data_IF_256448173036
#
_entry.id   IF_256448173036
#
_cell.length_a   1.000
_cell.length_b   1.000
_cell.length_c   1.000
_cell.angle_alpha   90.00
_cell.angle_beta   90.00
_cell.angle_gamma   90.00
#
_symmetry.space_group_name_H-M   'P 1'
#
loop_
_entity.id
_entity.type
_entity.pdbx_description
1 polymer ?
#
# COMPACT_ATOMS: atom_id res chain seq x y z
N UNK A 1 16.69 26.44 3.70
CA UNK A 1 15.38 26.04 3.93
C UNK A 1 15.35 24.51 4.45
N UNK A 2 14.50 24.67 5.50
CA UNK A 2 13.99 23.92 6.23
C UNK A 2 12.86 22.70 5.76
N UNK A 3 12.23 21.82 5.60
CA UNK A 3 11.36 21.28 4.73
C UNK A 3 11.40 20.02 6.13
N UNK A 4 10.35 20.05 6.86
CA UNK A 4 9.65 18.81 7.69
C UNK A 4 8.55 17.75 6.51
N UNK A 5 8.71 17.11 6.62
CA UNK A 5 8.07 16.00 5.64
C UNK A 5 7.27 15.11 6.71
N UNK A 6 5.80 14.53 6.86
CA UNK A 6 5.65 13.41 8.17
C UNK A 6 4.60 12.67 6.92
N UNK A 7 4.60 11.53 7.20
CA UNK A 7 3.59 9.88 6.87
C UNK A 7 2.30 10.02 8.07
N UNK A 8 1.48 9.93 7.69
CA UNK A 8 0.56 9.97 8.30
C UNK A 8 -0.56 8.57 7.65
N UNK A 9 -0.82 7.60 8.45
CA UNK A 9 -1.24 6.56 8.65
C UNK A 9 -0.69 5.52 9.28
N UNK A 10 -1.32 4.09 8.79
CA UNK A 10 0.18 3.29 9.53
C UNK A 10 1.35 3.04 8.89
N UNK A 11 2.41 3.46 10.29
CA UNK A 11 3.88 3.14 10.03
C UNK A 11 4.03 4.99 9.55
N UNK A 12 3.75 6.38 10.62
CA UNK A 12 3.87 7.23 10.80
C UNK A 12 5.52 7.07 11.23
N UNK A 13 5.65 8.45 9.94
CA UNK A 13 7.12 8.79 9.82
C UNK A 13 7.57 10.27 9.75
N UNK A 14 8.70 10.55 10.58
CA UNK A 14 8.92 12.39 10.21
C UNK A 14 10.38 12.12 9.81
N UNK A 15 10.53 13.19 8.56
CA UNK A 15 11.79 13.33 7.96
C UNK A 15 12.39 14.81 7.93
N UNK A 16 13.01 15.49 8.42
CA UNK A 16 14.00 16.81 8.50
C UNK A 16 14.56 16.98 7.30
N UNK A 17 14.79 17.45 6.32
CA UNK A 17 15.60 18.21 5.40
C UNK A 17 16.11 19.73 5.91
N UNK A 18 17.33 19.84 5.77
CA UNK A 18 18.08 21.17 5.15
C UNK A 18 18.59 21.35 3.89
N UNK A 19 17.95 22.14 2.95
CA UNK A 19 18.24 22.19 1.47
C UNK A 19 17.82 20.80 1.05
N UNK A 20 18.70 19.98 0.70
CA UNK A 20 18.84 18.75 -0.09
C UNK A 20 19.51 17.45 0.95
N UNK A 21 19.24 18.14 2.37
CA UNK A 21 20.41 17.31 3.04
C UNK A 21 19.51 16.68 4.52
N UNK A 22 19.19 15.58 4.29
CA UNK A 22 18.34 14.36 5.16
C UNK A 22 19.56 14.91 6.48
N UNK A 23 18.55 15.72 7.34
CA UNK A 23 19.13 15.54 8.92
C UNK A 23 19.06 15.15 9.88
N UNK A 24 17.37 14.65 10.10
CA UNK A 24 16.96 13.93 10.97
C UNK A 24 15.62 12.68 9.97
N UNK A 25 15.54 11.04 10.45
CA UNK A 25 14.16 10.21 9.94
C UNK A 25 14.07 9.72 11.58
N UNK A 26 12.66 9.44 11.14
CA UNK A 26 12.21 7.98 12.47
C UNK A 26 10.93 7.71 12.39
N UNK A 27 10.48 6.56 12.14
CA UNK A 27 9.62 5.96 12.24
C UNK A 27 8.55 5.99 13.80
N UNK A 28 7.61 6.79 13.98
CA UNK A 28 7.07 6.75 14.84
C UNK A 28 6.61 5.82 16.09
N UNK A 29 7.00 4.61 15.61
CA UNK A 29 6.57 3.63 16.15
C UNK A 29 7.95 3.31 17.37
N UNK A 30 9.15 3.65 16.62
CA UNK A 30 10.65 3.58 17.35
C UNK A 30 10.50 4.61 18.73
N UNK A 31 9.44 6.31 18.61
CA UNK A 31 9.16 6.64 19.20
C UNK A 31 8.39 6.37 20.63
N UNK A 32 7.47 6.14 19.92
CA UNK A 32 5.85 5.71 20.59
C UNK A 32 5.61 4.46 21.50
N UNK A 33 7.18 3.62 21.08
CA UNK A 33 6.85 2.20 21.30
C UNK A 33 5.62 1.50 21.00
N UNK A 34 4.48 1.96 19.93
CA UNK A 34 3.61 1.24 19.28
C UNK A 34 4.09 0.93 18.15
N UNK A 35 3.55 0.06 17.94
CA UNK A 35 4.16 -1.19 16.57
C UNK A 35 3.00 -0.46 15.77
N UNK A 36 3.33 0.06 14.37
CA UNK A 36 2.34 0.42 13.42
C UNK A 36 1.68 1.96 13.83
N UNK A 37 2.20 3.10 14.80
CA UNK A 37 1.71 3.97 14.97
C UNK A 37 1.58 5.02 13.62
N UNK A 38 0.85 5.52 13.56
CA UNK A 38 0.65 6.65 12.78
C UNK A 38 0.45 7.67 12.88
N UNK A 39 0.72 8.02 14.13
CA UNK A 39 0.49 9.70 14.59
C UNK A 39 1.83 9.78 14.84
N UNK A 40 2.39 10.77 13.30
CA UNK A 40 4.00 10.98 13.85
C UNK A 40 4.55 12.77 14.54
N UNK A 41 3.98 12.30 15.72
CA UNK A 41 3.62 13.80 17.13
C UNK A 41 5.02 13.55 17.94
N UNK A 42 5.78 12.15 17.71
CA UNK A 42 6.74 12.11 18.80
C UNK A 42 8.01 12.55 17.86
N UNK A 43 7.74 12.18 16.50
CA UNK A 43 8.81 12.50 15.79
C UNK A 43 8.48 13.96 15.24
N UNK A 44 7.43 14.57 15.27
CA UNK A 44 7.29 15.93 14.93
C UNK A 44 8.36 16.90 16.14
N UNK A 45 8.19 16.59 17.03
CA UNK A 45 8.45 17.28 18.62
C UNK A 45 10.28 17.21 18.60
N UNK A 46 10.39 15.84 18.08
CA UNK A 46 11.67 15.43 17.88
C UNK A 46 12.59 16.18 17.05
N UNK A 47 12.23 16.67 15.72
CA UNK A 47 12.16 17.17 14.39
C UNK A 47 13.07 18.71 15.44
N UNK A 48 11.92 19.15 16.11
CA UNK A 48 12.78 20.52 16.77
C UNK A 48 13.86 20.52 17.51
N UNK A 49 14.36 19.09 17.71
CA UNK A 49 15.39 19.38 18.54
C UNK A 49 16.94 19.51 17.59
N UNK A 50 16.27 19.80 15.98
CA UNK A 50 18.12 20.30 14.86
C UNK A 50 17.16 21.81 14.64
N UNK A 51 15.83 22.42 14.66
CA UNK A 51 15.42 23.64 14.05
C UNK A 51 14.73 24.01 14.95
N UNK A 52 14.74 25.82 15.54
CA UNK A 52 13.70 26.08 16.02
C UNK A 52 12.65 26.98 15.22
N UNK A 53 12.35 26.37 13.38
CA UNK A 53 11.56 26.60 12.75
C UNK A 53 11.58 25.28 11.61
N UNK A 54 10.04 25.72 10.83
CA UNK A 54 10.31 25.39 9.56
C UNK A 54 9.77 26.04 8.38
N UNK A 55 10.17 25.90 6.77
CA UNK A 55 9.76 26.90 5.75
C UNK A 55 8.58 26.10 5.54
N UNK A 56 8.65 24.92 5.02
CA UNK A 56 7.42 24.15 4.57
C UNK A 56 7.02 22.57 5.47
N UNK A 57 5.81 22.60 5.70
CA UNK A 57 5.29 21.15 5.85
C UNK A 57 4.72 20.23 4.82
N UNK A 58 5.48 18.90 4.61
CA UNK A 58 4.60 18.16 3.99
C UNK A 58 4.01 17.05 4.45
N UNK A 59 2.81 17.09 4.75
CA UNK A 59 2.13 15.50 5.09
C UNK A 59 1.37 14.60 3.67
N UNK A 60 2.07 13.30 3.59
CA UNK A 60 1.88 12.41 3.08
C UNK A 60 0.77 11.48 3.78
N UNK A 61 -0.15 10.71 3.48
CA UNK A 61 -1.22 9.98 3.27
C UNK A 61 -1.89 9.86 2.27
N UNK A 62 -2.66 8.70 2.96
CA UNK A 62 -3.72 8.34 1.53
C UNK A 62 -5.26 8.94 2.39
N UNK A 63 -5.70 8.89 1.14
CA UNK A 63 -7.03 9.73 1.09
C UNK A 63 -8.28 8.84 1.02
N UNK A 64 -8.73 8.65 2.25
CA UNK A 64 -10.32 7.76 2.22
C UNK A 64 -10.90 7.51 0.71
N UNK A 65 -12.15 6.70 1.00
CA UNK A 65 -12.24 6.33 -0.18
C UNK A 65 -13.56 7.44 -0.95
N UNK A 66 -13.85 8.15 0.07
CA UNK A 66 -14.53 10.16 -0.28
C UNK A 66 -13.63 11.21 -0.49
N UNK A 67 -12.29 10.80 -1.10
CA UNK A 67 -11.45 11.62 -1.50
C UNK A 67 -11.31 12.71 -0.51
N UNK A 68 -11.56 12.00 1.13
CA UNK A 68 -11.40 13.49 2.02
C UNK A 68 -10.19 13.00 3.10
N UNK A 69 -9.34 13.94 3.61
CA UNK A 69 -8.84 13.70 4.41
C UNK A 69 -9.42 13.08 6.23
N UNK A 70 -8.35 12.71 6.98
CA UNK A 70 -9.34 12.32 7.93
C UNK A 70 -9.62 13.39 8.96
N UNK A 71 -9.43 14.63 8.69
CA UNK A 71 -9.87 15.81 9.09
C UNK A 71 -10.89 16.57 8.61
N UNK A 72 -11.24 17.49 9.68
CA UNK A 72 -12.19 18.71 8.63
C UNK A 72 -11.37 19.63 9.41
N UNK A 73 -11.42 20.81 8.51
CA UNK A 73 -10.66 22.29 8.68
C UNK A 73 -9.00 22.05 8.24
N UNK A 74 -8.96 23.11 9.50
CA UNK A 74 -6.83 22.77 9.19
C UNK A 74 -6.65 21.89 10.02
N UNK A 75 -5.62 20.92 9.47
CA UNK A 75 -5.05 19.86 9.41
C UNK A 75 -4.26 19.80 11.19
N UNK A 76 -4.47 18.82 11.80
CA UNK A 76 -3.76 18.88 13.11
C UNK A 76 -2.31 19.15 13.20
N UNK A 77 -1.65 18.90 12.05
CA UNK A 77 -0.15 19.00 12.30
C UNK A 77 0.75 20.11 11.95
N UNK A 78 -0.49 21.25 11.03
CA UNK A 78 0.27 22.47 10.71
C UNK A 78 -0.63 23.29 12.21
N UNK A 79 -1.83 23.04 12.73
CA UNK A 79 -1.70 23.49 13.91
C UNK A 79 -1.17 23.70 15.20
N UNK A 80 -0.10 22.37 15.19
CA UNK A 80 1.05 22.02 16.07
C UNK A 80 1.98 22.93 15.74
N UNK A 81 2.50 23.02 14.68
CA UNK A 81 3.44 23.63 13.80
C UNK A 81 3.61 25.07 14.26
N UNK A 82 2.31 26.06 14.05
CA UNK A 82 2.23 27.36 14.30
C UNK A 82 2.14 27.39 15.92
N UNK A 83 1.79 26.69 16.83
CA UNK A 83 1.85 27.01 17.71
C UNK A 83 3.33 26.78 18.25
N UNK A 84 4.18 25.64 18.11
CA UNK A 84 5.56 25.60 18.31
C UNK A 84 6.75 26.90 17.71
N UNK A 85 6.40 27.23 16.83
CA UNK A 85 7.02 28.24 15.87
C UNK A 85 6.70 29.83 16.20
N UNK A 86 6.13 29.93 17.17
CA UNK A 86 5.00 31.42 17.67
C UNK A 86 4.95 32.29 16.29
N UNK A 87 4.63 31.90 15.19
CA UNK A 87 4.35 33.01 14.19
C UNK A 87 5.13 32.95 13.35
N UNK A 88 6.27 32.42 13.24
CA UNK A 88 7.07 32.11 12.16
C UNK A 88 6.27 31.56 10.98
N UNK A 89 6.19 31.77 9.70
CA UNK A 89 5.27 31.35 8.46
C UNK A 89 5.77 30.19 7.99
N UNK A 90 5.24 29.46 7.08
CA UNK A 90 5.57 28.12 6.87
C UNK A 90 4.52 28.04 6.01
N UNK A 91 5.17 26.91 4.90
CA UNK A 91 3.84 26.66 3.74
C UNK A 91 3.70 25.08 3.90
N UNK A 92 2.51 24.48 3.85
CA UNK A 92 1.77 22.85 4.46
C UNK A 92 1.77 22.40 2.78
N UNK A 93 1.78 21.58 2.58
CA UNK A 93 1.69 20.53 1.04
C UNK A 93 1.27 19.61 1.58
N UNK A 94 -0.29 19.09 1.14
CA UNK A 94 -1.04 18.20 1.27
C UNK A 94 -0.56 16.94 0.14
N UNK A 95 -0.04 15.68 0.43
CA UNK A 95 -0.01 14.72 -0.85
C UNK A 95 -0.88 13.21 -0.64
N UNK A 96 -2.36 13.71 -0.97
CA UNK A 96 -3.02 12.47 -0.37
C UNK A 96 -3.70 11.38 -1.38
N UNK A 97 -3.70 12.10 -2.90
CA UNK A 97 -4.29 12.01 -3.58
C UNK A 97 -3.34 11.07 -4.62
N UNK A 98 -2.15 10.71 -4.48
CA UNK A 98 -0.65 10.80 -5.07
C UNK A 98 0.13 9.46 -4.62
N UNK A 99 -0.80 8.52 -4.17
CA UNK A 99 -0.33 7.46 -3.16
C UNK A 99 1.24 6.60 -3.89
N UNK A 100 0.33 6.28 -4.88
CA UNK A 100 1.74 5.38 -5.50
C UNK A 100 2.55 6.32 -6.25
N UNK A 101 2.29 7.12 -6.53
CA UNK A 101 3.96 8.47 -7.02
C UNK A 101 4.54 8.65 -5.87
N UNK A 102 3.80 8.79 -4.53
CA UNK A 102 4.85 8.69 -3.58
C UNK A 102 5.56 8.04 -3.18
N UNK A 103 5.28 7.02 -2.99
CA UNK A 103 6.00 5.36 -3.29
C UNK A 103 6.86 5.58 -4.28
N UNK A 104 6.26 5.85 -6.02
CA UNK A 104 7.28 5.76 -6.74
C UNK A 104 8.61 6.86 -6.84
N UNK A 105 8.25 7.94 -6.55
CA UNK A 105 9.22 9.43 -6.22
C UNK A 105 10.50 8.70 -5.05
N UNK A 106 10.07 7.91 -4.02
CA UNK A 106 10.61 7.49 -2.94
C UNK A 106 11.49 6.17 -3.11
N UNK A 107 11.01 5.23 -4.00
CA UNK A 107 12.01 4.13 -4.93
C UNK A 107 13.04 4.70 -6.12
N UNK A 108 12.55 5.85 -6.78
CA UNK A 108 13.28 6.30 -7.57
C UNK A 108 14.71 7.07 -7.10
N UNK A 109 14.17 8.32 -6.37
CA UNK A 109 15.46 9.13 -6.02
C UNK A 109 16.43 8.72 -5.03
N UNK A 110 15.53 7.05 -3.90
CA UNK A 110 16.80 6.37 -3.76
C UNK A 110 17.55 5.40 -4.37
N UNK A 111 16.92 4.69 -5.41
CA UNK A 111 17.89 4.06 -6.71
C UNK A 111 19.14 4.63 -7.02
N UNK A 112 19.55 6.10 -7.08
CA UNK A 112 20.73 6.09 -7.45
C UNK A 112 20.41 6.16 -9.66
N UNK A 113 19.19 6.12 -9.95
CA UNK A 113 19.14 5.75 -11.28
C UNK A 113 18.67 7.77 -11.93
N UNK A 114 19.27 7.77 -12.76
CA UNK A 114 19.16 8.89 -13.72
C UNK A 114 17.62 8.78 -14.38
N UNK A 115 17.40 7.66 -15.05
CA UNK A 115 15.91 7.38 -15.62
C UNK A 115 15.80 6.19 -15.21
N UNK A 116 14.51 5.95 -14.95
CA UNK A 116 14.23 4.27 -14.90
C UNK A 116 12.31 4.45 -15.11
N UNK A 117 12.30 2.83 -15.39
CA UNK A 117 10.99 2.64 -15.50
C UNK A 117 10.51 1.86 -13.83
N UNK A 118 9.32 2.81 -12.90
CA UNK A 118 9.02 2.68 -11.59
C UNK A 118 7.87 1.42 -11.50
N UNK A 119 7.82 0.65 -10.85
CA UNK A 119 6.68 -0.14 -10.30
C UNK A 119 6.16 -0.31 -8.83
N UNK A 120 4.79 0.12 -8.90
CA UNK A 120 4.30 0.38 -7.60
C UNK A 120 3.68 -0.99 -7.39
N UNK A 121 3.32 -1.46 -6.02
CA UNK A 121 2.93 -2.69 -5.91
C UNK A 121 2.26 -2.48 -4.42
N UNK A 122 1.03 -1.94 -4.07
CA UNK A 122 0.43 -1.70 -3.43
C UNK A 122 -0.85 -2.17 -2.57
N UNK A 123 -1.10 -2.13 -1.01
CA UNK A 123 -2.38 -3.04 -0.78
C UNK A 123 -3.64 -1.97 -1.29
N UNK A 124 -3.50 -0.62 -0.91
CA UNK A 124 -4.25 0.11 -1.38
C UNK A 124 -3.81 1.38 -1.59
N UNK A 125 -4.04 1.72 -2.97
CA UNK A 125 -3.69 3.47 -3.02
C UNK A 125 -4.58 4.15 -2.40
N UNK A 126 -4.74 5.06 -3.88
CA UNK A 126 -5.44 6.40 -3.47
C UNK A 126 -6.96 5.86 -4.16
N UNK A 127 -7.69 6.40 -4.01
CA UNK A 127 -9.60 5.92 -5.01
C UNK A 127 -9.43 6.64 -5.86
N UNK A 128 -10.34 6.02 -6.60
CA UNK A 128 -10.35 6.45 -8.52
C UNK A 128 -11.33 7.60 -8.59
N UNK A 129 -10.89 8.64 -9.00
CA UNK A 129 -11.09 9.78 -9.00
C UNK A 129 -11.34 10.20 -10.23
N UNK A 130 -12.42 9.94 -10.85
CA UNK A 130 -12.69 10.12 -12.64
C UNK A 130 -13.97 10.72 -12.65
N UNK A 131 -13.96 12.18 -12.72
CA UNK A 131 -15.64 12.64 -12.40
C UNK A 131 -16.97 12.36 -13.03
N UNK A 132 -16.89 11.68 -14.57
CA UNK A 132 -17.89 10.78 -15.39
C UNK A 132 -18.07 9.57 -14.50
N UNK A 133 -17.54 9.43 -13.50
CA UNK A 133 -17.69 7.63 -13.21
C UNK A 133 -18.19 7.85 -11.20
N UNK A 134 -18.77 8.88 -11.02
CA UNK A 134 -18.87 8.98 -9.67
C UNK A 134 -19.64 7.63 -9.00
N UNK A 135 -20.31 6.50 -10.18
CA UNK A 135 -21.30 5.65 -9.12
C UNK A 135 -20.19 4.32 -8.92
N UNK A 136 -18.44 4.65 -9.34
CA UNK A 136 -17.43 3.46 -9.13
C UNK A 136 -16.36 4.22 -8.12
N UNK A 137 -16.89 5.15 -7.82
CA UNK A 137 -15.54 5.86 -6.67
C UNK A 137 -15.69 4.96 -5.42
N UNK A 138 -16.85 4.59 -5.09
CA UNK A 138 -16.81 3.79 -3.43
C UNK A 138 -15.95 2.51 -3.69
N UNK A 139 -15.24 2.11 -3.42
CA UNK A 139 -14.61 0.78 -3.36
C UNK A 139 -13.70 0.14 -4.62
N UNK A 140 -13.18 1.69 -5.05
CA UNK A 140 -12.25 1.19 -6.41
C UNK A 140 -10.81 2.07 -5.80
N UNK A 141 -9.88 1.01 -6.10
CA UNK A 141 -8.58 1.38 -5.41
C UNK A 141 -7.62 0.92 -6.38
N UNK A 142 -6.45 1.90 -6.56
CA UNK A 142 -5.03 1.88 -7.00
C UNK A 142 -4.40 0.51 -6.14
N UNK A 143 -3.98 -0.67 -6.91
CA UNK A 143 -3.40 -1.29 -6.53
C UNK A 143 -1.91 -1.75 -7.11
N UNK A 144 -1.95 -1.43 -8.43
CA UNK A 144 -0.06 -1.27 -8.86
C UNK A 144 -0.25 -0.23 -10.02
N UNK A 145 0.84 0.47 -10.34
CA UNK A 145 1.02 1.28 -10.97
C UNK A 145 2.72 1.31 -11.62
N UNK A 146 2.33 1.80 -12.97
CA UNK A 146 3.91 1.84 -13.63
C UNK A 146 3.95 3.27 -14.55
N UNK A 147 5.23 3.88 -13.92
CA UNK A 147 5.57 5.11 -14.49
C UNK A 147 7.23 4.98 -15.08
N UNK A 148 7.25 5.89 -15.95
CA UNK A 148 8.64 6.44 -16.16
C UNK A 148 9.22 7.84 -15.54
N UNK A 149 10.10 7.56 -15.20
CA UNK A 149 10.99 8.91 -14.18
C UNK A 149 11.85 8.88 -14.52
N UNK A 150 12.60 10.64 -15.00
CA UNK A 150 13.98 10.52 -15.26
C UNK A 150 14.23 12.15 -14.18
N UNK A 151 15.58 11.97 -14.01
CA UNK A 151 16.10 12.79 -13.15
C UNK A 151 16.25 14.52 -13.71
N UNK A 152 15.56 15.67 -13.33
CA UNK A 152 15.51 16.27 -11.81
C UNK A 152 13.88 15.62 -11.20
N UNK A 153 13.06 16.00 -12.14
CA UNK A 153 12.26 15.81 -11.79
C UNK A 153 10.96 15.27 -12.67
N UNK A 154 10.80 14.78 -14.00
CA UNK A 154 10.47 14.03 -14.85
C UNK A 154 9.81 13.18 -14.19
N UNK A 155 7.98 12.83 -14.90
CA UNK A 155 7.01 11.98 -13.94
C UNK A 155 6.21 11.64 -15.16
N UNK A 156 5.82 10.32 -16.01
CA UNK A 156 4.89 10.04 -16.88
C UNK A 156 4.33 8.57 -16.10
N UNK A 157 3.01 9.15 -16.11
CA UNK A 157 2.18 7.33 -15.34
C UNK A 157 2.10 6.89 -16.53
N UNK A 158 1.99 5.49 -17.06
CA UNK A 158 1.88 4.70 -18.15
C UNK A 158 0.41 4.14 -17.97
N UNK A 159 0.56 3.29 -16.71
CA UNK A 159 -0.64 2.30 -16.54
C UNK A 159 -0.89 2.48 -15.09
N UNK A 160 -2.53 2.49 -14.66
CA UNK A 160 -2.42 2.70 -13.33
C UNK A 160 -3.71 1.37 -13.07
N UNK A 161 -3.46 0.16 -12.11
CA UNK A 161 -4.40 -0.67 -12.10
C UNK A 161 -5.50 -0.26 -10.59
N UNK A 162 -6.89 -0.24 -10.92
CA UNK A 162 -7.68 -0.29 -9.68
C UNK A 162 -7.97 -1.90 -9.16
N UNK A 163 -8.10 -2.16 -8.14
CA UNK A 163 -9.43 -2.95 -7.83
C UNK A 163 -11.04 -2.23 -7.22
N UNK A 164 -11.41 -3.20 -7.89
CA UNK A 164 -12.74 -2.37 -7.63
C UNK A 164 -13.83 -3.65 -6.87
N UNK A 165 -15.32 -3.33 -6.44
CA UNK A 165 -15.79 -4.75 -5.84
C UNK A 165 -16.79 -4.95 -7.01
N UNK A 166 -16.86 -3.79 -8.01
CA UNK A 166 -17.91 -4.05 -9.22
C UNK A 166 -17.73 -5.28 -10.05
N UNK A 167 -18.88 -6.03 -10.56
CA UNK A 167 -18.26 -6.77 -11.42
C UNK A 167 -17.41 -7.09 -13.29
N UNK A 168 -17.70 -5.82 -13.18
CA UNK A 168 -17.69 -5.70 -14.60
C UNK A 168 -16.30 -4.75 -14.79
N UNK A 169 -15.15 -5.12 -15.55
CA UNK A 169 -13.85 -4.56 -15.77
C UNK A 169 -14.02 -3.93 -17.28
N UNK A 170 -13.15 -2.27 -16.90
CA UNK A 170 -12.90 -1.83 -18.02
C UNK A 170 -11.72 -0.91 -18.02
N UNK A 171 -11.60 -0.58 -19.62
CA UNK A 171 -10.40 0.44 -19.50
C UNK A 171 -10.61 1.49 -20.01
N UNK A 172 -9.99 2.92 -19.49
CA UNK A 172 -10.14 4.31 -20.18
C UNK A 172 -8.61 4.63 -20.32
N UNK A 173 -8.49 5.45 -20.91
CA UNK A 173 -7.23 6.55 -20.90
C UNK A 173 -7.86 7.94 -20.20
N UNK A 174 -6.86 8.45 -19.17
CA UNK A 174 -6.60 9.59 -18.41
C UNK A 174 -5.67 10.15 -18.49
N UNK A 175 -5.30 11.37 -19.58
CA UNK A 175 -4.30 12.63 -19.94
C UNK A 175 -2.84 11.35 -20.44
N UNK A 176 -3.79 10.76 -21.52
CA UNK A 176 -2.46 9.71 -21.80
C UNK A 176 -2.26 8.30 -20.67
N UNK A 177 -2.62 8.10 -20.16
CA UNK A 177 -2.09 7.23 -18.48
C UNK A 177 -3.31 6.30 -19.01
N UNK A 178 -3.23 5.02 -19.52
CA UNK A 178 -4.07 3.82 -19.14
C UNK A 178 -4.61 3.39 -17.92
N UNK A 179 -5.63 3.41 -17.91
CA UNK A 179 -6.57 2.90 -16.02
C UNK A 179 -7.44 1.95 -16.83
N UNK A 180 -6.62 1.01 -15.91
CA UNK A 180 -7.69 -0.53 -16.15
C UNK A 180 -8.07 -0.50 -14.52
N UNK A 181 -9.49 -1.00 -14.87
CA UNK A 181 -10.88 -1.41 -13.62
C UNK A 181 -11.03 -2.59 -13.42
N UNK A 182 -10.64 -3.21 -12.48
CA UNK A 182 -10.87 -4.63 -12.37
C UNK A 182 -11.59 -4.66 -11.55
N UNK A 183 -12.24 -6.33 -10.91
CA UNK A 183 -12.89 -6.86 -9.48
C UNK A 183 -11.65 -7.75 -9.04
N UNK A 184 -10.22 -7.42 -9.88
CA UNK A 184 -8.76 -7.79 -9.76
C UNK A 184 -8.31 -6.79 -8.04
N UNK A 185 -8.43 -7.45 -6.99
CA UNK A 185 -8.09 -6.77 -6.13
C UNK A 185 -6.40 -6.77 -5.68
N UNK A 186 -5.41 -7.07 -6.94
CA UNK A 186 -4.04 -6.45 -6.70
C UNK A 186 -3.33 -7.72 -6.01
N UNK A 187 -2.13 -7.73 -6.30
CA UNK A 187 -1.32 -8.86 -5.92
C UNK A 187 -1.24 -8.65 -3.79
N UNK A 188 -1.17 -7.62 -3.75
CA UNK A 188 -1.31 -7.31 -2.33
C UNK A 188 -2.24 -8.05 -1.42
N UNK A 189 -3.29 -7.96 -1.92
CA UNK A 189 -4.82 -8.22 -1.01
C UNK A 189 -4.82 -9.54 -1.16
N UNK A 190 -3.84 -9.91 -1.86
CA UNK A 190 -3.87 -12.20 -1.96
C UNK A 190 -2.92 -12.40 -0.96
N UNK A 191 -2.30 -11.57 -0.77
CA UNK A 191 -0.99 -11.67 0.39
C UNK A 191 -1.61 -11.46 1.63
N UNK A 192 -2.25 -10.39 1.50
CA UNK A 192 -3.16 -10.16 3.13
C UNK A 192 -3.60 -10.69 3.17
N UNK A 193 -4.23 -11.71 2.61
CA UNK A 193 -5.92 -12.29 2.89
C UNK A 193 -4.89 -13.81 3.29
N UNK A 194 -3.92 -14.39 2.71
CA UNK A 194 -2.96 -15.54 2.71
C UNK A 194 -2.77 -15.40 4.46
N UNK A 195 -1.73 -14.15 5.22
CA UNK A 195 -1.34 -13.44 5.79
C UNK A 195 -2.44 -13.68 6.96
N UNK A 196 -3.41 -13.15 6.78
CA UNK A 196 -4.92 -13.24 7.36
C UNK A 196 -4.96 -14.71 7.85
N UNK A 197 -4.91 -15.66 6.93
CA UNK A 197 -5.64 -16.88 7.35
C UNK A 197 -4.19 -17.87 7.46
N UNK A 198 -3.25 -17.59 7.67
CA UNK A 198 -2.09 -17.99 8.30
C UNK A 198 -2.05 -17.53 9.95
N UNK A 199 -3.08 -16.79 10.54
CA UNK A 199 -3.16 -16.66 11.82
C UNK A 199 -2.51 -15.53 12.24
N UNK A 200 -1.88 -14.43 11.50
CA UNK A 200 -1.09 -13.18 11.30
C UNK A 200 -2.35 -12.37 11.10
N UNK A 201 -1.72 -10.78 11.42
CA UNK A 201 -2.62 -9.42 11.47
C UNK A 201 -2.50 -9.49 9.59
N UNK A 202 -3.01 -9.29 8.78
CA UNK A 202 -3.36 -8.83 7.57
C UNK A 202 -2.01 -7.70 6.91
N UNK A 203 -0.93 -6.69 7.85
CA UNK A 203 -0.32 -6.10 7.82
C UNK A 203 0.97 -6.65 7.94
N UNK A 204 0.98 -8.04 8.03
CA UNK A 204 2.49 -8.70 9.31
C UNK A 204 2.46 -9.51 8.25
N UNK A 205 2.32 -9.57 6.58
CA UNK A 205 2.81 -9.98 5.34
C UNK A 205 4.50 -10.61 5.27
N UNK A 206 5.39 -10.12 6.15
CA UNK A 206 6.52 -10.01 6.46
C UNK A 206 6.71 -11.25 7.35
N UNK A 207 5.78 -11.97 7.85
CA UNK A 207 5.96 -12.93 8.47
C UNK A 207 5.39 -14.47 7.61
N UNK A 208 4.83 -14.39 6.62
CA UNK A 208 4.58 -15.11 5.67
C UNK A 208 5.36 -15.55 4.81
N UNK A 209 5.85 -13.89 3.93
CA UNK A 209 7.43 -14.02 3.48
C UNK A 209 8.34 -15.15 4.41
N UNK A 210 8.90 -14.83 5.87
CA UNK A 210 9.54 -15.95 6.43
C UNK A 210 9.04 -16.69 6.52
N UNK A 211 8.06 -17.54 6.52
CA UNK A 211 7.55 -18.85 6.66
C UNK A 211 7.74 -19.38 5.20
N UNK A 212 7.56 -18.69 4.26
CA UNK A 212 7.70 -19.31 2.63
C UNK A 212 8.66 -19.59 2.38
N UNK A 213 9.73 -19.91 2.72
CA UNK A 213 11.24 -20.82 2.62
C UNK A 213 11.02 -22.07 2.73
N UNK A 214 10.02 -22.36 3.95
CA UNK A 214 10.17 -23.81 4.73
C UNK A 214 8.95 -24.48 4.02
N UNK A 215 8.17 -24.14 3.12
CA UNK A 215 7.39 -24.76 2.35
C UNK A 215 7.23 -24.96 0.79
N UNK A 216 6.57 -25.85 0.11
CA UNK A 216 6.93 -26.37 -0.97
C UNK A 216 5.85 -25.97 -2.16
N UNK A 217 5.98 -26.54 -3.31
CA UNK A 217 4.86 -26.53 -4.35
C UNK A 217 3.46 -27.44 -4.25
N UNK A 218 2.47 -27.02 -4.20
CA UNK A 218 1.53 -27.70 -3.87
C UNK A 218 0.46 -28.03 -4.87
N UNK A 219 -0.29 -28.42 -5.80
CA UNK A 219 -0.69 -28.35 -6.90
C UNK A 219 -2.53 -28.29 -6.36
N UNK A 220 -2.73 -28.68 -4.93
CA UNK A 220 -4.06 -28.62 -4.42
C UNK A 220 -4.37 -27.53 -4.18
N UNK A 221 -3.34 -26.40 -4.42
CA UNK A 221 -3.41 -24.93 -3.26
C UNK A 221 -3.57 -24.14 -4.70
N UNK A 222 -4.66 -24.08 -5.28
CA UNK A 222 -5.23 -22.53 -6.31
C UNK A 222 -5.01 -21.58 -5.99
N UNK A 223 -4.38 -20.73 -5.88
CA UNK A 223 -4.67 -18.95 -5.34
C UNK A 223 -5.15 -18.51 -6.36
N UNK A 224 -5.10 -18.32 -7.25
CA UNK A 224 -5.91 -17.78 -8.28
C UNK A 224 -6.00 -18.51 -9.93
N UNK A 225 -7.32 -18.70 -10.28
CA UNK A 225 -7.72 -19.32 -11.49
C UNK A 225 -7.84 -18.11 -12.47
N UNK A 226 -6.74 -17.22 -12.61
CA UNK A 226 -7.51 -16.23 -13.91
C UNK A 226 -7.29 -15.28 -12.69
N UNK A 227 -8.63 -14.32 -13.69
CA UNK A 227 -9.52 -13.22 -13.27
C UNK A 227 -10.01 -13.88 -11.90
N UNK A 228 -10.18 -12.62 -11.00
CA UNK A 228 -10.89 -12.74 -9.72
C UNK A 228 -12.58 -12.71 -9.93
N UNK A 229 -12.75 -14.08 -10.01
CA UNK A 229 -14.07 -14.34 -10.10
C UNK A 229 -14.84 -14.36 -8.50
N UNK A 230 -16.72 -14.96 -8.94
CA UNK A 230 -16.97 -15.04 -7.21
C UNK A 230 -16.41 -16.28 -6.52
N UNK A 231 -15.69 -17.06 -7.44
CA UNK A 231 -14.46 -17.85 -6.54
C UNK A 231 -13.36 -17.67 -6.37
N UNK A 232 -13.04 -16.34 -6.00
CA UNK A 232 -11.48 -16.29 -5.45
C UNK A 232 -11.52 -16.80 -4.45
N UNK A 233 -10.38 -16.89 -3.70
CA UNK A 233 -9.93 -17.06 -2.57
C UNK A 233 -10.00 -15.75 -1.58
N UNK A 234 -10.23 -15.15 -2.29
CA UNK A 234 -9.93 -13.71 -1.46
C UNK A 234 -11.41 -12.62 -1.85
N UNK A 235 -12.18 -12.52 -0.94
CA UNK A 235 -13.06 -11.69 -0.63
C UNK A 235 -12.68 -10.17 -0.32
N UNK A 236 -12.68 -9.00 -1.32
CA UNK A 236 -12.43 -7.94 -1.49
C UNK A 236 -12.86 -7.17 -0.12
N UNK A 237 -12.21 -6.39 1.22
CA UNK A 237 -12.59 -6.16 2.23
C UNK A 237 -12.25 -4.56 1.95
N UNK A 238 -12.96 -3.57 1.91
CA UNK A 238 -12.39 -2.14 1.89
C UNK A 238 -12.46 -1.84 3.33
N UNK A 239 -11.36 -0.46 3.60
CA UNK A 239 -10.51 -0.08 2.99
C UNK A 239 -8.95 -1.50 3.74
N UNK A 240 -8.88 -2.19 4.81
CA UNK A 240 -7.96 -3.04 5.12
C UNK A 240 -8.77 -4.13 5.57
N UNK A 241 -7.31 -5.38 5.02
CA UNK A 241 -7.96 -6.52 4.96
C UNK A 241 -8.80 -7.73 4.26
N UNK A 242 -8.72 -7.86 3.09
CA UNK A 242 -8.82 -8.80 2.22
C UNK A 242 -9.05 -10.28 3.19
N UNK A 243 -10.37 -10.60 4.01
CA UNK A 243 -10.19 -11.81 4.34
C UNK A 243 -10.47 -13.07 3.04
N UNK A 244 -10.05 -13.86 3.59
CA UNK A 244 -10.55 -15.23 3.13
C UNK A 244 -12.35 -15.76 3.43
N UNK A 245 -13.11 -16.07 2.84
CA UNK A 245 -14.55 -16.15 2.42
C UNK A 245 -14.57 -17.03 3.39
N UNK A 246 -15.66 -16.65 4.95
CA UNK A 246 -15.84 -17.74 5.78
C UNK A 246 -16.96 -18.49 5.46
N UNK A 247 -17.96 -17.67 4.06
CA UNK A 247 -19.29 -18.22 3.32
C UNK A 247 -18.33 -19.53 2.49
N UNK A 248 -17.66 -19.62 1.78
CA UNK A 248 -16.65 -20.20 1.41
C UNK A 248 -15.91 -21.02 2.07
N UNK A 249 -16.64 -21.95 3.03
CA UNK A 249 -15.88 -23.03 4.04
C UNK A 249 -16.24 -24.22 3.42
N UNK A 250 -17.32 -24.92 2.32
CA UNK A 250 -17.49 -25.93 1.73
C UNK A 250 -16.74 -25.43 0.61
N UNK A 251 -16.57 -24.90 -0.55
CA UNK A 251 -15.62 -24.59 -1.83
C UNK A 251 -14.31 -24.54 -1.40
N UNK A 252 -13.55 -23.66 -0.63
CA UNK A 252 -12.50 -23.85 0.28
C UNK A 252 -11.95 -25.52 0.50
N UNK A 253 -13.15 -25.93 1.28
CA UNK A 253 -12.28 -27.52 1.35
C UNK A 253 -12.38 -28.25 -0.11
N UNK A 254 -12.85 -27.75 -0.85
CA UNK A 254 -13.29 -28.13 -2.50
C UNK A 254 -11.43 -28.09 -3.28
N UNK A 255 -11.32 -26.26 -2.63
CA UNK A 255 -10.49 -25.96 -3.34
C UNK A 255 -8.87 -26.00 -2.81
N UNK A 256 -9.11 -26.33 -1.36
CA UNK A 256 -7.63 -26.27 -0.43
C UNK A 256 -7.78 -27.74 -0.24
N UNK A 257 -8.42 -28.58 -0.36
CA UNK A 257 -8.53 -29.95 -0.22
C UNK A 257 -9.47 -30.57 1.14
N UNK A 258 -8.94 -31.70 1.88
CA UNK A 258 -9.40 -31.59 3.05
C UNK A 258 -9.10 -30.92 3.99
N UNK A 259 -9.73 -29.62 4.86
CA UNK A 259 -9.42 -28.73 5.51
C UNK A 259 -9.66 -29.52 7.51
N UNK A 260 -9.37 -31.00 6.98
CA UNK A 260 -9.55 -31.58 8.65
C UNK A 260 -8.13 -31.21 9.12
N UNK A 261 -7.24 -31.01 8.76
CA UNK A 261 -6.36 -30.09 9.16
C UNK A 261 -6.51 -29.30 10.65
N UNK A 262 -7.27 -28.62 10.59
CA UNK A 262 -7.82 -27.64 11.56
C UNK A 262 -7.48 -28.15 12.91
N UNK A 263 -7.70 -29.68 12.80
CA UNK A 263 -7.56 -30.17 14.34
C UNK A 263 -6.63 -31.28 14.32
N UNK A 264 -5.50 -30.98 13.66
CA UNK A 264 -4.41 -31.45 13.68
C UNK A 264 -3.34 -30.79 13.36
N UNK A 265 -2.49 -30.07 15.07
CA UNK A 265 -1.66 -29.09 14.59
C UNK A 265 -0.59 -29.33 13.96
N UNK A 266 0.20 -30.50 13.31
CA UNK A 266 1.01 -30.92 12.98
C UNK A 266 1.06 -31.10 11.62
N UNK A 267 -0.12 -30.60 11.00
CA UNK A 267 -0.79 -31.00 9.31
C UNK A 267 -0.83 -29.37 9.84
N UNK A 268 -1.48 -28.55 10.44
CA UNK A 268 -1.29 -27.38 10.02
C UNK A 268 -0.16 -26.81 9.28
N UNK A 269 0.93 -27.21 10.23
CA UNK A 269 2.05 -26.78 10.34
C UNK A 269 2.86 -26.36 8.86
N UNK A 270 2.37 -27.70 7.86
CA UNK A 270 3.22 -28.08 6.55
C UNK A 270 2.37 -27.06 6.15
N UNK A 271 0.94 -27.61 6.14
CA UNK A 271 0.27 -26.60 4.97
C UNK A 271 0.15 -25.39 5.03
N UNK A 272 0.61 -24.96 6.17
CA UNK A 272 1.06 -23.32 6.30
C UNK A 272 1.58 -22.63 5.55
N UNK A 273 3.00 -23.44 5.93
CA UNK A 273 4.15 -23.82 4.94
C UNK A 273 4.48 -23.32 3.46
N UNK A 274 3.18 -24.21 2.90
CA UNK A 274 3.33 -24.80 1.35
C UNK A 274 2.13 -23.30 1.28
N UNK A 275 0.88 -23.17 1.95
CA UNK A 275 0.20 -21.83 1.56
C UNK A 275 1.03 -20.48 1.44
N UNK A 276 1.97 -20.20 2.58
CA UNK A 276 2.81 -19.18 2.47
C UNK A 276 3.81 -19.08 0.91
N UNK A 277 4.34 -20.05 0.61
CA UNK A 277 5.54 -20.64 -0.66
C UNK A 277 4.67 -20.42 -2.15
N UNK A 278 3.45 -20.91 -1.80
CA UNK A 278 2.46 -20.39 -2.63
C UNK A 278 1.96 -19.30 -3.64
N UNK A 279 1.53 -18.63 -2.29
CA UNK A 279 1.45 -16.69 -2.80
C UNK A 279 2.57 -16.10 -2.41
N UNK A 280 3.65 -16.57 -2.40
CA UNK A 280 4.99 -15.97 -2.89
C UNK A 280 5.61 -16.30 -3.67
N UNK A 281 5.59 -17.22 -4.35
CA UNK A 281 5.61 -17.64 -5.82
C UNK A 281 4.23 -16.73 -6.65
N UNK A 282 3.32 -17.11 -6.19
CA UNK A 282 2.54 -16.52 -7.16
C UNK A 282 2.62 -14.79 -7.38
N UNK A 283 3.18 -14.34 -6.51
CA UNK A 283 3.70 -12.65 -6.33
C UNK A 283 4.75 -12.60 -7.00
N UNK A 284 5.90 -13.19 -7.10
CA UNK A 284 6.84 -13.10 -7.92
C UNK A 284 6.55 -13.15 -9.24
N UNK A 285 5.70 -14.26 -9.84
CA UNK A 285 5.56 -14.95 -10.86
C UNK A 285 4.43 -13.86 -11.93
N UNK A 286 4.06 -13.02 -11.28
CA UNK A 286 3.28 -11.65 -11.50
C UNK A 286 3.65 -10.00 -11.43
N UNK A 287 4.58 -10.13 -10.37
CA UNK A 287 5.86 -9.00 -10.56
C UNK A 287 6.86 -9.58 -11.88
N UNK A 288 6.91 -10.52 -11.98
CA UNK A 288 7.96 -10.78 -13.31
C UNK A 288 7.17 -10.35 -14.58
N UNK A 289 5.67 -10.08 -14.38
CA UNK A 289 4.65 -10.01 -15.42
C UNK A 289 4.81 -8.42 -15.55
N UNK A 290 4.42 -7.78 -14.38
CA UNK A 290 4.73 -6.61 -14.62
C UNK A 290 5.54 -6.12 -15.51
N UNK A 291 7.08 -6.23 -14.92
CA UNK A 291 8.13 -6.24 -15.24
C UNK A 291 8.22 -6.15 -16.63
N UNK A 292 8.00 -7.44 -17.40
CA UNK A 292 7.79 -7.37 -18.78
C UNK A 292 6.76 -6.37 -19.49
N UNK A 293 5.94 -6.01 -18.57
CA UNK A 293 5.05 -4.95 -19.56
C UNK A 293 5.56 -3.64 -19.17
N UNK A 294 6.63 -2.99 -18.46
CA UNK A 294 7.32 -1.90 -18.12
C UNK A 294 8.36 -1.95 -18.93
N UNK A 295 8.96 -2.51 -19.56
CA UNK A 295 10.07 -2.60 -20.38
C UNK A 295 9.50 -3.17 -21.94
#
# INVERSE_FOLDING_TARGET
MWLLAINTGHNGATALYKDSELIFYVEEDRLSRWKYDGNPYLGLEKAYDYTDHVDYLIICGTRNAFGKMPWTGEDPYSCYIRKKQKGIKFETKLYGDDHHLTHATTGFYNSGFNDAAVIVVDGAGSGLDIPEWDEVKDGTWEVESIYSMSYPAEVEAHVKYYGSNMRDSFTLTDNDTLVEVSDSHGLTKTYEAVTGFLGFHAIEAGKTMGIAPYGKFNDTIKLNEGRFTNRSFVKPGFPAGSVIRADMDDELRGILGDTSWHKDETKIDEYRKDLAYMVQKSTEDRVKLLIKKAV
#
